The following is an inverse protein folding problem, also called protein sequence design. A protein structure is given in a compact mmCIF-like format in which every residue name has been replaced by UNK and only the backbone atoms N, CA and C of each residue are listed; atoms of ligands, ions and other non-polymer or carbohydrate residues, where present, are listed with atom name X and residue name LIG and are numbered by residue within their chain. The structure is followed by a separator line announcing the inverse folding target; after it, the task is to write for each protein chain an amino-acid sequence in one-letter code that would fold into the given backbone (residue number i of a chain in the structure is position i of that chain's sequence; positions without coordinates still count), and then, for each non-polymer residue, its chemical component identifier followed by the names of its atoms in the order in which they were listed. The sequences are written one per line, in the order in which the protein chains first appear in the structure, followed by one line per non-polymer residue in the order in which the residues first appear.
data_IF_087815326011
#
_entry.id   IF_087815326011
#
_cell.length_a   1.000
_cell.length_b   1.000
_cell.length_c   1.000
_cell.angle_alpha   90.00
_cell.angle_beta   90.00
_cell.angle_gamma   90.00
#
_symmetry.space_group_name_H-M   'P 1'
#
loop_
_entity.id
_entity.type
_entity.pdbx_description
1 polymer ?
#
# COMPACT_ATOMS: atom_id res chain seq x y z
N UNK A 1 29.05 5.79 -8.96
CA UNK A 1 29.10 4.20 -9.83
C UNK A 1 28.86 5.01 -11.11
N UNK A 2 29.95 4.70 -11.71
CA UNK A 2 30.20 4.43 -13.45
C UNK A 2 29.62 3.60 -13.97
N UNK A 3 29.16 3.51 -14.95
CA UNK A 3 28.99 2.08 -16.24
C UNK A 3 30.23 1.74 -16.98
N UNK A 4 30.56 0.74 -16.45
CA UNK A 4 31.89 -0.32 -17.49
C UNK A 4 31.61 -1.57 -18.06
N UNK A 5 31.35 -1.53 -19.47
CA UNK A 5 30.42 -2.52 -20.05
C UNK A 5 29.44 -3.13 -19.66
N UNK A 6 28.67 -2.50 -19.49
CA UNK A 6 27.20 -2.48 -19.27
C UNK A 6 26.86 -3.00 -17.77
N UNK A 7 28.00 -2.55 -16.91
CA UNK A 7 27.87 -3.05 -15.50
C UNK A 7 28.44 -2.02 -14.28
N UNK A 8 27.37 -1.76 -13.56
CA UNK A 8 27.78 -0.83 -12.69
C UNK A 8 28.73 -1.10 -11.87
N UNK A 9 29.87 -0.08 -11.95
CA UNK A 9 31.04 -0.16 -10.80
C UNK A 9 31.13 1.13 -9.67
N UNK A 10 31.05 0.43 -8.82
CA UNK A 10 31.06 1.31 -8.09
C UNK A 10 32.59 1.70 -6.95
N UNK A 11 32.96 3.08 -6.83
CA UNK A 11 34.00 3.63 -6.51
C UNK A 11 35.36 2.78 -7.47
N UNK A 12 35.37 3.47 -8.87
CA UNK A 12 36.15 3.14 -9.27
C UNK A 12 37.48 3.14 -9.18
N UNK A 13 38.55 2.21 -10.15
CA UNK A 13 40.11 2.23 -9.47
C UNK A 13 40.44 1.92 -7.84
N UNK A 14 39.20 2.21 -6.75
CA UNK A 14 39.80 1.46 -5.67
C UNK A 14 40.05 0.37 -5.41
N UNK A 15 38.37 -0.66 -5.91
CA UNK A 15 38.82 -1.76 -5.29
C UNK A 15 37.95 -2.37 -4.19
N UNK A 16 37.84 -1.33 -3.63
CA UNK A 16 37.37 -1.72 -2.72
C UNK A 16 36.15 -0.27 -2.27
N UNK A 17 35.06 -0.35 -1.33
CA UNK A 17 34.02 0.76 -0.72
C UNK A 17 34.93 1.25 0.33
N UNK A 18 35.00 2.87 0.14
CA UNK A 18 35.39 3.68 1.36
C UNK A 18 34.66 3.98 1.86
N UNK A 19 34.72 4.62 2.85
CA UNK A 19 33.79 5.61 3.74
C UNK A 19 33.46 6.97 3.55
N UNK A 20 34.54 7.23 2.28
CA UNK A 20 34.32 8.32 1.47
C UNK A 20 34.88 8.62 0.24
N UNK A 21 34.70 9.16 -0.65
CA UNK A 21 35.35 9.07 -2.21
C UNK A 21 35.48 10.41 -2.79
N UNK A 22 36.50 10.72 -3.15
CA UNK A 22 36.19 11.89 -4.01
C UNK A 22 36.12 11.80 -5.38
N UNK A 23 34.61 12.58 -5.70
CA UNK A 23 34.25 12.85 -7.29
C UNK A 23 34.64 13.92 -7.74
N UNK A 24 34.76 14.04 -8.75
CA UNK A 24 33.98 15.51 -9.43
C UNK A 24 32.14 15.49 -9.63
N UNK A 25 31.66 15.87 -9.09
CA UNK A 25 30.41 16.48 -9.45
C UNK A 25 29.80 17.10 -10.42
N UNK A 26 28.97 16.87 -11.33
CA UNK A 26 28.59 17.75 -12.38
C UNK A 26 28.69 19.12 -12.05
N UNK A 27 29.26 19.96 -13.08
CA UNK A 27 28.91 21.34 -12.65
C UNK A 27 27.29 21.71 -12.75
N UNK A 28 27.00 22.45 -11.40
CA UNK A 28 25.32 22.38 -10.83
C UNK A 28 24.74 23.71 -12.27
N UNK A 29 24.06 23.06 -12.95
CA UNK A 29 23.71 23.97 -13.91
C UNK A 29 22.29 24.39 -13.08
N UNK A 30 22.23 25.99 -12.68
CA UNK A 30 21.12 26.76 -12.00
C UNK A 30 19.67 26.39 -13.04
N UNK A 31 19.83 26.01 -14.60
CA UNK A 31 18.50 26.56 -15.22
C UNK A 31 17.98 24.86 -15.68
N UNK A 32 18.45 23.83 -14.57
CA UNK A 32 17.78 22.37 -14.55
C UNK A 32 16.75 22.85 -13.57
N UNK A 33 15.93 23.04 -14.13
CA UNK A 33 14.81 23.02 -12.90
C UNK A 33 14.96 22.06 -12.15
N UNK A 34 14.85 21.86 -10.91
CA UNK A 34 14.64 20.84 -9.80
C UNK A 34 13.30 19.92 -9.71
N UNK A 35 12.52 20.60 -10.69
CA UNK A 35 11.09 20.19 -10.80
C UNK A 35 11.40 19.35 -11.99
N UNK A 36 12.11 19.36 -12.74
CA UNK A 36 12.13 18.61 -14.11
C UNK A 36 12.34 17.32 -13.56
N UNK A 37 13.15 17.28 -12.65
CA UNK A 37 13.38 15.75 -11.98
C UNK A 37 11.74 15.23 -11.51
N UNK A 38 11.24 15.41 -12.34
CA UNK A 38 9.77 14.52 -12.51
C UNK A 38 10.48 13.25 -12.63
N UNK A 39 10.42 12.45 -11.27
CA UNK A 39 10.73 11.29 -11.34
C UNK A 39 10.06 10.15 -12.45
N UNK A 40 10.60 9.70 -13.27
CA UNK A 40 9.99 9.18 -14.44
C UNK A 40 8.51 8.19 -14.31
N UNK A 41 8.88 7.96 -13.14
CA UNK A 41 7.91 7.24 -12.20
C UNK A 41 6.28 7.58 -12.44
N UNK A 42 5.86 9.17 -12.48
CA UNK A 42 4.98 10.14 -12.55
C UNK A 42 4.58 10.07 -10.89
N UNK A 43 4.87 9.43 -10.09
CA UNK A 43 4.58 9.29 -8.61
C UNK A 43 5.16 10.72 -8.11
N UNK A 44 3.67 11.15 -7.39
CA UNK A 44 3.69 12.46 -6.55
C UNK A 44 3.97 11.78 -5.67
N UNK A 45 5.03 12.90 -4.82
CA UNK A 45 5.84 12.78 -3.62
C UNK A 45 4.31 13.61 -2.61
N UNK A 46 3.51 12.18 -1.66
CA UNK A 46 2.91 13.32 -1.29
C UNK A 46 3.57 13.77 0.18
N UNK A 47 2.91 15.44 0.07
CA UNK A 47 3.37 16.35 1.03
C UNK A 47 2.67 16.03 2.17
N UNK A 48 3.86 16.24 3.14
CA UNK A 48 2.70 16.32 4.56
C UNK A 48 1.94 17.20 4.91
N UNK A 49 0.52 16.98 5.72
CA UNK A 49 -0.47 17.30 5.46
C UNK A 49 -1.55 17.50 4.17
N UNK A 50 -1.26 16.83 2.79
CA UNK A 50 -1.73 16.79 1.79
C UNK A 50 -2.58 15.22 1.53
N UNK A 51 -3.54 14.91 1.01
CA UNK A 51 -4.33 14.13 1.00
C UNK A 51 -4.33 14.14 -0.53
N UNK A 52 -4.34 12.59 -0.90
CA UNK A 52 -4.67 11.99 -2.60
C UNK A 52 -5.51 11.20 -2.55
N UNK A 53 -6.70 11.17 -3.35
CA UNK A 53 -8.15 10.35 -3.80
C UNK A 53 -7.67 9.66 -4.71
N UNK A 54 -8.09 8.73 -5.33
CA UNK A 54 -8.13 7.53 -6.23
C UNK A 54 -9.70 6.85 -6.27
N UNK A 55 -9.65 7.69 -7.72
CA UNK A 55 -11.50 7.36 -8.06
C UNK A 55 -11.22 6.35 -9.19
N UNK A 56 -11.04 4.96 -8.69
CA UNK A 56 -10.95 3.71 -9.29
C UNK A 56 -12.60 3.73 -10.65
N UNK A 57 -13.22 4.59 -10.30
CA UNK A 57 -14.55 4.54 -11.37
C UNK A 57 -14.20 4.81 -12.61
N UNK A 58 -12.98 5.80 -12.92
CA UNK A 58 -12.75 7.02 -13.59
C UNK A 58 -11.12 6.71 -14.29
N UNK A 59 -10.49 5.65 -13.89
CA UNK A 59 -9.37 5.19 -14.00
C UNK A 59 -9.42 3.90 -14.77
N UNK A 60 -8.63 4.04 -16.64
CA UNK A 60 -8.37 2.92 -17.57
C UNK A 60 -7.38 2.08 -16.92
N UNK A 61 -5.94 2.82 -15.91
CA UNK A 61 -4.64 1.85 -15.62
C UNK A 61 -4.53 2.33 -14.87
N UNK A 62 -4.13 1.40 -13.73
CA UNK A 62 -3.21 1.70 -12.80
C UNK A 62 -1.94 2.52 -12.74
N UNK A 63 -2.02 3.35 -11.72
CA UNK A 63 -0.31 4.41 -11.63
C UNK A 63 0.79 3.80 -11.31
N UNK A 64 1.25 4.30 -11.69
CA UNK A 64 2.87 3.57 -11.00
C UNK A 64 2.99 3.52 -9.75
N UNK A 65 2.36 4.56 -9.25
CA UNK A 65 2.53 4.53 -7.75
C UNK A 65 1.87 3.20 -7.17
N UNK A 66 1.35 2.23 -7.66
CA UNK A 66 0.48 1.08 -7.20
C UNK A 66 1.44 -0.24 -7.46
N UNK A 67 1.58 -0.47 -6.56
CA UNK A 67 2.41 -1.98 -6.35
C UNK A 67 1.75 -3.09 -6.00
N UNK A 68 2.59 -3.87 -6.32
CA UNK A 68 2.02 -5.71 -6.06
C UNK A 68 2.84 -6.47 -4.80
N UNK A 69 2.69 -6.99 -3.99
CA UNK A 69 3.69 -8.25 -3.38
C UNK A 69 3.54 -9.63 -4.72
N UNK A 70 4.94 -9.09 -4.59
CA UNK A 70 5.51 -10.40 -5.87
C UNK A 70 4.60 -9.79 -7.34
N UNK A 71 4.85 -11.04 -8.28
CA UNK A 71 4.25 -10.90 -9.62
C UNK A 71 3.11 -11.17 -9.37
N UNK A 72 2.11 -10.05 -9.81
CA UNK A 72 0.76 -10.47 -10.00
C UNK A 72 -0.16 -11.54 -11.26
N UNK A 73 -0.63 -12.20 -10.78
CA UNK A 73 -1.34 -13.12 -11.38
C UNK A 73 -2.15 -11.80 -12.38
N UNK A 74 -2.27 -12.27 -14.07
CA UNK A 74 -2.90 -11.57 -15.08
C UNK A 74 -4.20 -10.54 -14.84
N UNK A 75 -5.18 -11.79 -14.22
CA UNK A 75 -6.50 -11.51 -13.78
C UNK A 75 -6.47 -11.51 -12.82
N UNK A 76 -5.61 -10.70 -11.63
CA UNK A 76 -5.78 -10.36 -9.91
C UNK A 76 -6.74 -9.47 -10.13
N UNK A 77 -6.34 -8.43 -10.61
CA UNK A 77 -7.55 -6.90 -10.85
C UNK A 77 -8.26 -6.75 -12.20
N UNK A 78 -9.43 -6.14 -12.01
CA UNK A 78 -10.13 -5.30 -13.37
C UNK A 78 -10.60 -3.62 -12.97
N UNK A 79 -10.06 -2.93 -13.19
CA UNK A 79 -10.73 -1.58 -13.35
C UNK A 79 -12.33 -1.38 -13.94
N UNK A 80 -13.20 -1.34 -13.22
CA UNK A 80 -14.60 -1.25 -14.19
C UNK A 80 -15.20 0.52 -14.00
N UNK A 81 -16.22 0.64 -14.25
CA UNK A 81 -17.17 1.96 -14.02
C UNK A 81 -17.51 1.96 -12.67
N UNK A 82 -17.44 0.87 -12.28
CA UNK A 82 -17.91 0.72 -10.65
C UNK A 82 -16.84 0.93 -9.70
N UNK A 83 -15.79 0.35 -9.96
CA UNK A 83 -14.17 0.70 -9.61
C UNK A 83 -13.43 -0.33 -9.49
N UNK A 84 -12.63 -0.75 -8.61
CA UNK A 84 -11.14 -1.61 -8.57
C UNK A 84 -11.84 -2.77 -8.34
N UNK A 85 -12.00 -3.64 -8.76
CA UNK A 85 -12.56 -5.35 -8.38
C UNK A 85 -10.97 -6.70 -8.16
N UNK A 86 -11.04 -6.92 -6.88
CA UNK A 86 -9.51 -7.76 -6.95
C UNK A 86 -10.60 -9.29 -7.05
N UNK A 87 -9.96 -10.34 -8.18
CA UNK A 87 -10.24 -11.46 -7.74
C UNK A 87 -9.84 -12.22 -6.75
N UNK A 88 -10.71 -12.77 -6.10
CA UNK A 88 -10.77 -13.41 -4.99
C UNK A 88 -9.65 -14.78 -4.86
N UNK A 89 -8.32 -14.51 -4.26
CA UNK A 89 -7.62 -15.64 -4.28
C UNK A 89 -7.05 -16.57 -2.79
N UNK A 90 -6.93 -17.74 -2.94
CA UNK A 90 -6.80 -18.19 -1.55
C UNK A 90 -5.39 -18.34 -1.10
N UNK A 91 -4.48 -17.39 -1.40
CA UNK A 91 -3.13 -16.76 -1.00
C UNK A 91 -3.32 -15.70 -0.17
N UNK A 92 -3.30 -15.97 0.90
CA UNK A 92 -3.32 -14.94 1.67
C UNK A 92 -1.75 -13.96 1.90
N UNK A 93 -2.00 -12.91 2.38
CA UNK A 93 -0.80 -11.87 2.71
C UNK A 93 0.40 -12.28 3.66
N UNK A 94 0.21 -13.57 4.17
CA UNK A 94 1.29 -14.55 4.97
C UNK A 94 2.38 -15.63 4.46
N UNK A 95 1.86 -15.81 2.74
CA UNK A 95 2.19 -16.89 2.19
C UNK A 95 3.40 -16.00 1.17
N UNK A 96 4.33 -16.80 0.58
CA UNK A 96 4.99 -16.80 -0.04
C UNK A 96 4.94 -16.24 -1.83
N UNK A 97 3.71 -16.40 -1.94
CA UNK A 97 2.88 -16.22 -3.27
C UNK A 97 2.40 -14.74 -3.34
N UNK A 98 2.22 -15.33 -4.25
CA UNK A 98 1.24 -13.60 -4.86
C UNK A 98 -0.50 -13.27 -4.24
N UNK A 99 -0.80 -12.97 -3.57
CA UNK A 99 -2.00 -12.57 -3.27
C UNK A 99 -2.73 -11.45 -4.16
N UNK A 100 -4.33 -11.55 -3.81
CA UNK A 100 -4.93 -10.29 -4.41
C UNK A 100 -4.90 -9.07 -3.82
N UNK A 101 -3.32 -8.54 -3.75
CA UNK A 101 -3.19 -7.26 -3.12
C UNK A 101 -2.37 -5.87 -3.88
N UNK A 102 -3.15 -5.12 -3.88
CA UNK A 102 -2.59 -3.70 -4.54
C UNK A 102 -2.22 -2.89 -3.35
N UNK A 103 -1.44 -2.26 -3.40
CA UNK A 103 -1.10 -1.66 -2.21
C UNK A 103 -0.06 0.06 -2.77
N UNK A 104 0.15 1.20 -2.24
CA UNK A 104 0.82 2.02 -2.20
C UNK A 104 1.78 2.39 -1.00
N UNK A 105 3.03 2.94 -1.48
CA UNK A 105 3.85 2.74 -0.01
C UNK A 105 3.88 4.29 0.74
N UNK A 106 3.92 3.43 2.22
CA UNK A 106 3.66 4.75 2.60
C UNK A 106 4.57 5.58 3.07
N UNK A 107 4.76 6.72 3.26
CA UNK A 107 5.64 7.98 2.22
C UNK A 107 5.89 8.82 3.98
N UNK A 108 4.85 8.56 5.14
CA UNK A 108 5.37 9.15 6.08
C UNK A 108 5.00 8.74 7.83
N UNK A 109 5.45 8.89 8.74
CA UNK A 109 5.05 8.72 10.14
C UNK A 109 3.10 8.76 10.52
N UNK A 110 3.20 9.68 9.53
CA UNK A 110 1.50 10.23 10.20
C UNK A 110 0.99 10.04 8.86
N UNK A 111 0.16 9.59 8.66
CA UNK A 111 -0.83 9.37 7.78
C UNK A 111 -2.19 8.59 8.25
N UNK A 112 -3.09 8.48 7.03
CA UNK A 112 -4.33 7.90 7.11
C UNK A 112 -4.44 7.11 5.67
N UNK A 113 -4.80 6.18 5.80
CA UNK A 113 -5.77 5.36 4.47
C UNK A 113 -7.05 5.23 5.07
N UNK A 114 -7.79 5.40 3.54
CA UNK A 114 -9.13 4.93 3.61
C UNK A 114 -9.79 4.37 2.43
N UNK A 115 -10.31 3.49 2.25
CA UNK A 115 -10.82 2.80 1.58
C UNK A 115 -12.40 2.48 1.34
N UNK A 116 -13.26 2.61 0.01
CA UNK A 116 -14.91 2.23 0.22
C UNK A 116 -14.71 1.06 -0.18
N UNK A 117 -15.25 0.42 0.67
CA UNK A 117 -15.52 -1.26 0.48
C UNK A 117 -17.15 -1.70 -0.30
N UNK A 118 -17.12 -2.35 -1.06
CA UNK A 118 -18.10 -2.87 -1.32
C UNK A 118 -18.44 -4.37 -0.73
N UNK A 119 -19.59 -4.50 0.04
CA UNK A 119 -19.51 -5.23 0.99
C UNK A 119 -20.90 -7.20 0.30
N UNK A 120 -21.26 -6.69 -0.92
CA UNK A 120 -21.86 -8.06 -1.64
C UNK A 120 -20.60 -9.29 -1.84
N UNK A 121 -21.39 -10.16 -1.69
CA UNK A 121 -20.81 -11.42 -1.83
C UNK A 121 -19.79 -11.81 -1.45
N UNK A 122 -19.05 -10.98 0.04
CA UNK A 122 -18.37 -11.28 0.78
C UNK A 122 -18.63 -12.34 1.70
N UNK A 123 -17.96 -13.17 2.55
CA UNK A 123 -18.26 -14.38 3.05
C UNK A 123 -17.06 -14.65 4.04
N UNK A 124 -17.20 -15.81 4.52
CA UNK A 124 -15.80 -16.36 5.74
C UNK A 124 -15.05 -16.18 5.09
N UNK A 125 -15.24 -16.75 3.75
CA UNK A 125 -14.02 -17.63 2.78
C UNK A 125 -13.29 -16.69 2.02
N UNK A 126 -14.39 -15.64 1.94
CA UNK A 126 -14.67 -14.63 0.81
C UNK A 126 -14.09 -13.27 1.24
N UNK A 127 -13.25 -13.09 2.30
CA UNK A 127 -12.57 -11.33 2.74
C UNK A 127 -12.13 -10.04 2.27
N UNK A 128 -12.75 -9.36 2.19
CA UNK A 128 -11.52 -7.83 1.52
C UNK A 128 -11.61 -6.82 2.43
N UNK A 129 -11.04 -6.32 2.40
CA UNK A 129 -10.23 -5.16 3.40
C UNK A 129 -8.85 -4.36 2.86
N UNK A 130 -8.65 -3.36 4.60
CA UNK A 130 -7.56 -3.06 3.82
C UNK A 130 -6.45 -3.15 4.79
N UNK A 131 -4.98 -3.53 4.50
CA UNK A 131 -3.79 -3.78 5.54
C UNK A 131 -2.72 -2.85 5.15
N UNK A 132 -2.12 -2.39 6.27
CA UNK A 132 -0.78 -1.98 6.50
C UNK A 132 -0.03 -3.49 6.67
N UNK A 133 1.30 -3.50 5.52
CA UNK A 133 2.17 -5.00 5.56
C UNK A 133 3.24 -4.29 5.96
N UNK A 134 4.20 -4.87 6.44
CA UNK A 134 5.57 -4.22 6.56
C UNK A 134 5.95 -5.50 5.95
N UNK A 135 5.88 -7.20 6.31
CA UNK A 135 5.86 -8.94 5.81
C UNK A 135 4.93 -9.42 5.81
N UNK A 136 5.72 -10.46 5.23
CA UNK A 136 4.38 -12.04 5.37
C UNK A 136 4.37 -12.37 7.26
N UNK A 137 5.36 -11.92 7.84
CA UNK A 137 4.95 -12.14 10.00
C UNK A 137 4.38 -10.92 10.47
N UNK A 138 4.46 -9.88 10.11
CA UNK A 138 4.33 -8.45 10.47
C UNK A 138 2.98 -7.80 10.00
N UNK A 139 1.82 -7.68 10.15
CA UNK A 139 0.56 -6.86 9.46
C UNK A 139 -0.34 -6.38 10.53
N UNK A 140 -0.95 -5.68 10.34
CA UNK A 140 -2.59 -4.93 10.42
C UNK A 140 -3.57 -4.87 9.50
N UNK A 141 -4.30 -5.57 9.42
CA UNK A 141 -5.10 -5.91 8.48
C UNK A 141 -6.81 -5.55 9.28
N UNK A 142 -7.79 -4.92 8.53
CA UNK A 142 -9.45 -4.98 8.40
C UNK A 142 -9.78 -5.41 7.56
N UNK A 143 -10.79 -6.12 7.67
CA UNK A 143 -11.17 -7.49 7.21
C UNK A 143 -13.07 -7.64 6.82
N UNK A 144 -13.34 -7.64 6.10
CA UNK A 144 -14.72 -7.53 6.17
C UNK A 144 -15.07 -9.06 5.39
N UNK A 145 -16.49 -9.80 5.98
CA UNK A 145 -16.69 -11.24 5.80
C UNK A 145 -18.07 -11.64 6.74
N UNK A 146 -18.80 -11.77 6.22
CA UNK A 146 -20.19 -12.44 7.01
C UNK A 146 -20.99 -11.11 7.49
N UNK A 147 -20.92 -10.29 6.98
CA UNK A 147 -21.47 -8.67 7.69
C UNK A 147 -20.87 -8.12 9.03
N UNK A 148 -19.27 -9.21 8.94
CA UNK A 148 -18.83 -8.82 9.87
C UNK A 148 -16.81 -8.40 10.02
N UNK A 149 -17.23 -6.92 10.53
CA UNK A 149 -15.37 -5.78 10.07
C UNK A 149 -14.69 -6.63 11.24
N UNK A 150 -13.55 -7.71 11.22
CA UNK A 150 -12.54 -7.93 12.15
C UNK A 150 -10.87 -7.54 11.91
N UNK A 151 -10.53 -6.55 12.73
CA UNK A 151 -9.30 -6.33 12.69
C UNK A 151 -7.96 -7.49 13.33
N UNK A 152 -7.23 -7.33 12.44
CA UNK A 152 -6.07 -8.41 12.44
C UNK A 152 -4.62 -8.13 12.55
N UNK A 153 -4.69 -8.25 14.09
CA UNK A 153 -2.97 -8.06 14.04
C UNK A 153 -2.13 -9.64 14.07
N UNK A 154 -0.81 -9.46 12.82
CA UNK A 154 -0.29 -10.43 12.80
C UNK A 154 1.01 -10.07 13.26
N UNK A 155 1.72 -11.04 14.42
CA UNK A 155 2.87 -10.67 14.96
C UNK A 155 4.04 -11.86 14.81
N UNK A 156 4.73 -11.79 14.11
CA UNK A 156 5.57 -13.13 14.40
C UNK A 156 5.07 -14.53 13.69
N UNK A 157 4.07 -13.67 12.06
CA UNK A 157 3.29 -14.77 11.71
C UNK A 157 1.81 -15.20 12.64
N UNK A 158 2.12 -15.21 13.72
CA UNK A 158 0.52 -15.03 14.36
C UNK A 158 -0.07 -14.44 14.61
N UNK A 159 -1.96 -14.65 14.23
CA UNK A 159 -2.87 -13.48 13.76
C UNK A 159 -3.58 -13.68 15.35
N UNK A 160 -3.97 -12.77 15.28
CA UNK A 160 -4.62 -12.01 16.82
C UNK A 160 -5.73 -11.14 16.53
N UNK A 161 -6.88 -11.80 16.58
CA UNK A 161 -8.23 -10.86 16.42
C UNK A 161 -8.56 -9.54 17.71
N UNK A 162 -7.75 -8.36 17.08
CA UNK A 162 -8.05 -7.53 17.88
C UNK A 162 -8.87 -6.56 18.46
N UNK A 163 -10.02 -6.35 17.28
CA UNK A 163 -11.25 -5.44 17.31
C UNK A 163 -12.36 -6.07 16.50
N UNK A 164 -13.46 -5.66 16.34
CA UNK A 164 -14.39 -6.53 15.47
C UNK A 164 -15.83 -5.63 16.05
N UNK A 165 -16.39 -5.58 14.58
CA UNK A 165 -17.73 -5.05 14.69
C UNK A 165 -18.95 -5.44 13.52
N UNK A 166 -20.31 -5.46 13.90
CA UNK A 166 -21.10 -5.79 12.40
C UNK A 166 -21.67 -4.96 11.31
N UNK A 167 -21.12 -5.09 10.45
CA UNK A 167 -21.09 -4.72 9.18
C UNK A 167 -22.72 -4.62 8.55
N UNK A 168 -23.50 -3.50 8.60
CA UNK A 168 -25.23 -3.50 8.37
C UNK A 168 -25.22 -2.99 6.73
N UNK A 169 -24.47 -2.26 6.74
CA UNK A 169 -24.40 -1.87 4.86
C UNK A 169 -24.08 -2.35 3.61
N UNK A 170 -24.58 -2.02 2.64
CA UNK A 170 -23.71 -2.83 1.45
C UNK A 170 -22.39 -2.04 1.17
N UNK A 171 -22.03 -1.06 1.86
CA UNK A 171 -21.12 -0.13 1.23
C UNK A 171 -20.39 0.29 2.43
N UNK A 172 -18.88 -0.09 3.17
CA UNK A 172 -18.40 0.46 4.11
C UNK A 172 -17.11 1.48 3.85
N UNK A 173 -17.16 2.17 4.51
CA UNK A 173 -15.41 3.30 4.43
C UNK A 173 -14.40 2.53 5.80
N UNK A 174 -13.43 1.38 5.07
CA UNK A 174 -12.29 1.08 5.89
C UNK A 174 -11.52 2.34 6.04
N UNK A 175 -10.60 2.53 7.47
CA UNK A 175 -9.77 3.15 7.96
C UNK A 175 -8.48 2.62 8.84
N UNK A 176 -7.58 3.01 8.46
CA UNK A 176 -6.12 2.72 9.09
C UNK A 176 -5.49 4.34 9.61
N UNK A 177 -5.22 4.77 10.67
CA UNK A 177 -4.71 5.96 10.48
C UNK A 177 -3.71 5.33 11.47
N UNK A 178 -2.17 6.09 11.35
CA UNK A 178 -1.12 5.41 11.89
C UNK A 178 -0.53 7.00 12.15
N UNK A 179 -0.16 6.66 13.63
CA UNK A 179 0.67 8.32 13.97
C UNK A 179 1.82 7.64 15.04
N UNK A 180 3.21 7.58 14.09
CA UNK A 180 4.06 6.95 14.72
C UNK A 180 4.14 5.61 14.98
N UNK A 181 4.33 5.37 15.98
CA UNK A 181 4.26 3.51 16.48
C UNK A 181 2.72 3.45 16.76
N UNK A 182 1.55 4.25 16.85
CA UNK A 182 0.15 3.88 16.91
C UNK A 182 -0.65 4.06 15.96
N UNK A 183 -1.38 2.58 15.77
CA UNK A 183 -2.26 2.64 14.86
C UNK A 183 -3.93 2.58 15.24
N UNK A 184 -4.33 3.51 14.63
CA UNK A 184 -6.12 3.62 14.76
C UNK A 184 -7.19 2.92 13.47
N UNK A 185 -7.41 2.16 13.55
CA UNK A 185 -8.62 1.38 13.32
C UNK A 185 -9.96 1.61 12.70
N UNK A 186 -10.50 2.81 12.29
CA UNK A 186 -11.87 2.84 11.96
C UNK A 186 -12.99 2.41 10.75
N UNK A 187 -13.71 1.90 11.49
CA UNK A 187 -15.46 1.88 9.96
C UNK A 187 -16.01 2.86 10.45
N UNK A 188 -16.85 2.99 9.17
CA UNK A 188 -17.91 4.18 8.83
C UNK A 188 -18.82 3.72 7.38
N UNK A 189 -19.72 3.50 8.37
CA UNK A 189 -21.52 3.23 7.50
C UNK A 189 -22.38 4.43 7.38
N UNK A 190 -22.93 4.02 6.92
CA UNK A 190 -24.38 5.68 6.89
C UNK A 190 -24.80 5.71 7.97
N UNK A 191 -24.95 4.91 9.24
CA UNK A 191 -25.49 5.42 10.52
C UNK A 191 -24.49 5.89 11.76
N UNK A 192 -22.58 5.45 11.06
CA UNK A 192 -22.34 5.49 12.45
C UNK A 192 -20.52 5.64 11.61
N UNK A 193 -19.86 5.91 12.70
CA UNK A 193 -18.04 6.14 12.86
C UNK A 193 -17.90 5.71 14.22
N UNK A 194 -16.86 4.33 13.63
CA UNK A 194 -16.14 3.79 15.43
C UNK A 194 -14.88 3.43 15.26
N UNK A 195 -14.49 3.47 16.10
CA UNK A 195 -13.17 3.43 16.46
C UNK A 195 -12.96 1.34 16.57
N UNK A 196 -12.35 0.83 15.69
CA UNK A 196 -12.13 -0.89 16.37
C UNK A 196 -11.14 -1.24 17.23
N UNK A 197 -9.94 -0.42 16.46
CA UNK A 197 -8.79 -1.17 17.48
C UNK A 197 -7.99 0.27 17.59
N UNK A 198 -7.08 0.73 18.44
CA UNK A 198 -6.07 1.11 19.20
C UNK A 198 -4.22 0.52 19.20
#
# INVERSE_FOLDING_TARGET
VVWENDWPVVNPGAGMLTDTVEIELPEWRPETDVNSYTYRTGAKTCVPGSSREYDFTNMKVLGDEFLFLRNPEENMYQLTEKGLNLHFSPVTLKEKASPSYIAIRQQHHRCKVEACLKTDGLTSARRAGIAVVQSDEYQLRVEVGDSKADVILCEKGMDQCVGSAVVEDKEVVLSIAIDELKATVGMKDSKREIILAE
#
